data_IF_021733518246
#
_entry.id   IF_021733518246
#
_cell.length_a   1.000
_cell.length_b   1.000
_cell.length_c   1.000
_cell.angle_alpha   90.00
_cell.angle_beta   90.00
_cell.angle_gamma   90.00
#
_symmetry.space_group_name_H-M   'P 1'
#
loop_
_entity.id
_entity.type
_entity.pdbx_description
1 polymer ?
#
# COMPACT_ATOMS: atom_id res chain seq x y z
N UNK A 1 20.33 27.82 -14.80
CA UNK A 1 18.82 27.55 -14.98
C UNK A 1 18.36 26.27 -15.02
N UNK A 2 17.52 26.10 -13.94
CA UNK A 2 16.42 26.91 -13.00
C UNK A 2 16.37 26.08 -11.73
N UNK A 3 16.57 26.07 -10.53
CA UNK A 3 16.14 24.95 -9.32
C UNK A 3 14.73 25.08 -8.82
N UNK A 4 13.83 25.79 -9.53
CA UNK A 4 13.01 26.09 -9.05
C UNK A 4 11.59 25.00 -8.95
N UNK A 5 11.73 23.88 -9.68
CA UNK A 5 10.31 23.14 -10.00
C UNK A 5 10.25 22.50 -8.75
N UNK A 6 11.24 22.08 -7.72
CA UNK A 6 10.83 20.91 -6.81
C UNK A 6 9.90 21.63 -5.40
N UNK A 7 9.64 22.66 -5.25
CA UNK A 7 9.10 22.81 -3.87
C UNK A 7 7.79 23.30 -4.28
N UNK A 8 6.54 23.39 -5.24
CA UNK A 8 5.37 23.12 -5.51
C UNK A 8 4.41 22.31 -4.90
N UNK A 9 5.16 20.91 -5.24
CA UNK A 9 4.70 19.74 -4.85
C UNK A 9 4.65 18.95 -3.69
N UNK A 10 5.95 19.65 -2.79
CA UNK A 10 5.79 19.47 -0.95
C UNK A 10 4.73 19.83 -0.37
N UNK A 11 4.21 21.64 -1.05
CA UNK A 11 3.15 22.12 -0.08
C UNK A 11 1.93 22.00 -0.33
N UNK A 12 1.60 21.10 -1.41
CA UNK A 12 0.00 20.52 -1.51
C UNK A 12 -0.17 19.24 -0.49
N UNK A 13 0.52 18.71 0.31
CA UNK A 13 0.71 17.70 1.28
C UNK A 13 1.00 17.89 2.28
N UNK A 14 1.63 19.28 2.84
CA UNK A 14 2.29 19.80 4.33
C UNK A 14 1.29 20.30 4.91
N UNK A 15 -0.23 20.42 4.60
CA UNK A 15 -1.42 20.74 5.90
C UNK A 15 -1.86 19.38 7.41
N UNK A 16 -1.46 18.39 6.83
CA UNK A 16 -1.95 17.59 7.57
C UNK A 16 -0.60 16.96 9.01
N UNK A 17 0.22 17.33 8.99
CA UNK A 17 0.85 16.68 10.13
C UNK A 17 1.17 17.67 11.56
N UNK A 18 0.14 18.75 11.14
CA UNK A 18 -0.10 19.25 12.84
C UNK A 18 -1.04 18.25 13.46
N UNK A 19 -1.12 17.70 13.99
CA UNK A 19 -1.96 17.08 14.67
C UNK A 19 -2.41 17.81 15.97
N UNK A 20 -2.66 18.49 16.06
CA UNK A 20 -3.54 19.38 17.55
C UNK A 20 -5.17 18.68 17.22
N UNK A 21 -5.23 18.13 18.46
CA UNK A 21 -6.90 17.88 18.39
C UNK A 21 -7.97 18.36 18.07
N UNK A 22 -7.70 19.13 16.73
CA UNK A 22 -8.72 19.71 16.09
C UNK A 22 -9.55 19.18 14.84
N UNK A 23 -9.19 18.34 14.29
CA UNK A 23 -10.02 17.35 13.45
C UNK A 23 -10.91 17.00 13.68
N UNK A 24 -12.29 17.20 12.88
CA UNK A 24 -13.69 16.55 13.56
C UNK A 24 -13.59 14.97 13.15
N UNK A 25 -14.10 14.33 14.13
CA UNK A 25 -14.22 12.41 14.04
C UNK A 25 -14.86 12.16 12.68
N UNK A 26 -15.97 13.22 12.57
CA UNK A 26 -16.96 12.98 11.03
C UNK A 26 -16.27 13.03 9.72
N UNK A 27 -15.11 14.20 9.60
CA UNK A 27 -14.40 14.20 8.53
C UNK A 27 -13.56 12.46 7.74
N UNK A 28 -12.54 12.48 9.31
CA UNK A 28 -12.03 11.36 9.09
C UNK A 28 -13.12 9.93 8.87
N UNK A 29 -14.21 9.77 9.52
CA UNK A 29 -14.99 8.91 9.03
C UNK A 29 -15.43 8.58 7.44
N UNK A 30 -15.81 9.94 7.05
CA UNK A 30 -16.19 10.51 5.58
C UNK A 30 -14.67 9.88 4.77
N UNK A 31 -13.54 10.70 5.18
CA UNK A 31 -12.26 9.95 4.30
C UNK A 31 -12.33 8.72 4.47
N UNK A 32 -12.27 7.83 5.28
CA UNK A 32 -12.37 6.31 5.54
C UNK A 32 -13.17 5.70 4.53
N UNK A 33 -14.46 5.80 4.64
CA UNK A 33 -15.39 5.98 3.28
C UNK A 33 -15.11 6.01 2.00
N UNK A 34 -14.52 7.28 1.60
CA UNK A 34 -13.96 7.48 0.23
C UNK A 34 -12.72 6.36 0.30
N UNK A 35 -11.77 6.32 0.77
CA UNK A 35 -10.77 5.35 0.93
C UNK A 35 -11.33 3.85 0.80
N UNK A 36 -12.31 3.60 1.69
CA UNK A 36 -13.06 1.58 1.41
C UNK A 36 -13.41 2.15 0.19
N UNK A 37 -14.41 2.58 -0.65
CA UNK A 37 -14.49 3.04 -1.98
C UNK A 37 -13.89 2.58 -2.89
N UNK A 38 -12.59 3.41 -3.11
CA UNK A 38 -11.70 3.25 -3.74
C UNK A 38 -11.10 1.82 -3.62
N UNK A 39 -10.61 1.64 -3.02
CA UNK A 39 -10.40 -0.02 -2.65
C UNK A 39 -11.15 -0.95 -3.21
N UNK A 40 -12.22 -0.89 -2.88
CA UNK A 40 -13.43 -2.10 -3.12
C UNK A 40 -13.57 -1.79 -4.72
N UNK A 41 -13.34 -0.56 -5.37
CA UNK A 41 -13.21 -0.65 -6.87
C UNK A 41 -12.22 -1.26 -7.68
N UNK A 42 -10.81 -1.26 -7.31
CA UNK A 42 -9.97 -2.19 -7.76
C UNK A 42 -10.05 -3.79 -7.72
N UNK A 43 -9.16 -4.68 -8.11
CA UNK A 43 -9.43 -5.87 -8.37
C UNK A 43 -7.49 -5.94 -8.18
N UNK A 44 -6.95 -5.66 -7.52
CA UNK A 44 -5.65 -6.14 -6.18
C UNK A 44 -5.35 -7.94 -6.49
N UNK A 45 -6.31 -8.48 -6.38
CA UNK A 45 -6.00 -9.81 -6.45
C UNK A 45 -5.46 -10.29 -7.85
N UNK A 46 -6.08 -9.63 -9.18
CA UNK A 46 -5.54 -9.90 -10.61
C UNK A 46 -4.32 -9.69 -11.11
N UNK A 47 -3.27 -8.48 -9.96
CA UNK A 47 -1.76 -8.31 -9.88
C UNK A 47 -1.28 -9.60 -9.60
N UNK A 48 -1.33 -10.66 -8.93
CA UNK A 48 -0.48 -11.33 -8.62
C UNK A 48 0.40 -11.98 -8.97
N UNK A 49 -0.06 -12.47 -10.43
CA UNK A 49 0.00 -13.42 -11.53
C UNK A 49 1.49 -12.49 -12.06
N UNK A 50 1.59 -11.28 -11.86
CA UNK A 50 2.34 -10.28 -12.75
C UNK A 50 3.49 -10.03 -11.86
N UNK A 51 3.42 -9.79 -10.79
CA UNK A 51 4.29 -9.29 -9.35
C UNK A 51 4.58 -10.54 -8.51
N UNK A 52 4.79 -11.63 -8.59
CA UNK A 52 5.11 -12.70 -8.19
C UNK A 52 6.62 -13.07 -7.51
N UNK A 53 7.39 -12.27 -8.70
CA UNK A 53 9.14 -12.20 -7.99
C UNK A 53 8.95 -10.88 -6.77
N UNK A 54 8.39 -9.83 -7.08
CA UNK A 54 8.38 -9.24 -5.68
C UNK A 54 7.65 -9.35 -4.26
N UNK A 55 6.68 -10.44 -5.10
CA UNK A 55 5.74 -10.59 -3.76
C UNK A 55 6.65 -11.80 -2.61
N UNK A 56 7.33 -12.38 -3.76
CA UNK A 56 8.49 -13.67 -2.91
C UNK A 56 9.26 -13.03 -2.28
N UNK A 57 10.17 -11.63 -3.07
CA UNK A 57 10.91 -11.41 -2.19
C UNK A 57 10.97 -10.72 -0.91
N UNK A 58 9.53 -9.95 -0.80
CA UNK A 58 9.43 -9.55 0.51
C UNK A 58 8.87 -10.62 1.37
N UNK A 59 8.25 -11.43 0.87
CA UNK A 59 7.65 -12.93 1.89
C UNK A 59 9.25 -13.45 2.60
N UNK A 60 10.58 -13.32 1.44
CA UNK A 60 11.49 -13.87 2.06
C UNK A 60 12.09 -13.15 2.95
N UNK A 61 12.14 -11.31 2.38
CA UNK A 61 12.65 -10.19 3.53
C UNK A 61 12.51 -10.03 5.16
N UNK A 62 10.93 -10.89 5.08
CA UNK A 62 9.89 -10.79 6.71
C UNK A 62 10.52 -11.88 7.32
N UNK A 63 11.03 -13.07 6.71
CA UNK A 63 12.13 -14.40 7.49
C UNK A 63 11.03 -14.74 8.37
N UNK A 64 9.50 -15.42 7.60
CA UNK A 64 8.56 -16.02 8.43
C UNK A 64 8.97 -17.25 8.57
N UNK A 65 8.63 -17.73 10.39
CA UNK A 65 8.92 -18.64 11.15
C UNK A 65 7.58 -19.55 11.05
N UNK A 66 7.58 -20.57 11.04
CA UNK A 66 6.87 -21.63 11.61
C UNK A 66 6.46 -21.43 13.17
N UNK A 67 5.13 -21.59 12.89
CA UNK A 67 4.29 -21.42 14.40
C UNK A 67 3.90 -20.03 15.02
N UNK A 68 5.03 -19.10 14.50
CA UNK A 68 4.98 -17.64 14.48
C UNK A 68 3.55 -16.69 14.06
N UNK A 69 2.78 -16.16 15.36
CA UNK A 69 1.42 -15.67 14.78
C UNK A 69 1.78 -14.26 14.32
N UNK A 70 1.33 -14.11 13.01
CA UNK A 70 1.81 -12.99 12.22
C UNK A 70 0.39 -12.21 11.71
N UNK A 71 -0.10 -10.98 12.12
CA UNK A 71 -0.79 -9.76 11.74
C UNK A 71 -0.64 -9.49 9.87
N UNK A 72 -1.15 -9.76 9.06
CA UNK A 72 -1.33 -8.94 7.94
C UNK A 72 -1.94 -7.82 7.76
N UNK A 73 -1.72 -6.89 8.06
CA UNK A 73 -2.41 -5.27 8.20
C UNK A 73 -2.20 -4.65 6.78
N UNK A 74 -3.90 -4.60 6.77
CA UNK A 74 -4.16 -4.40 5.08
C UNK A 74 -3.58 -5.12 4.48
N UNK A 75 -4.44 -6.40 4.23
CA UNK A 75 -3.99 -7.17 3.84
C UNK A 75 -4.36 -7.62 2.02
N UNK A 76 -5.23 -7.01 1.53
CA UNK A 76 -5.79 -6.67 0.49
C UNK A 76 -6.51 -8.38 -0.17
N UNK A 77 -6.06 -8.75 -0.95
CA UNK A 77 -6.54 -10.25 -1.50
C UNK A 77 -5.85 -11.48 -0.64
N UNK A 78 -4.90 -11.39 0.38
CA UNK A 78 -4.22 -12.15 0.94
C UNK A 78 -2.88 -12.26 0.17
N UNK A 79 -2.07 -11.53 -0.39
CA UNK A 79 -1.04 -12.09 -1.28
C UNK A 79 0.21 -12.59 -0.53
N UNK A 80 0.41 -11.71 0.76
CA UNK A 80 1.47 -12.38 1.77
C UNK A 80 1.25 -13.20 2.63
N UNK A 81 -0.22 -12.70 3.20
CA UNK A 81 -0.61 -14.05 4.12
C UNK A 81 -0.97 -15.30 3.68
N UNK A 82 -0.97 -15.27 2.38
CA UNK A 82 -1.06 -16.75 1.90
C UNK A 82 0.45 -17.62 1.84
N UNK A 83 1.46 -16.63 1.64
CA UNK A 83 2.74 -17.10 1.79
C UNK A 83 3.30 -17.20 2.99
N UNK A 84 2.83 -16.86 3.46
CA UNK A 84 3.23 -16.52 5.91
C UNK A 84 2.93 -18.16 5.69
N UNK A 85 1.17 -18.42 5.60
CA UNK A 85 0.83 -19.35 5.75
C UNK A 85 1.43 -20.86 5.32
N UNK A 86 1.89 -20.69 4.09
CA UNK A 86 2.28 -21.93 3.01
C UNK A 86 3.54 -22.40 3.63
N UNK A 87 4.56 -20.69 4.83
CA UNK A 87 5.84 -21.27 5.58
C UNK A 87 5.45 -21.73 7.21
N UNK A 88 4.12 -21.82 7.07
CA UNK A 88 4.27 -22.40 8.64
C UNK A 88 3.46 -21.70 9.78
N UNK A 89 3.19 -20.12 9.29
CA UNK A 89 3.30 -19.43 10.59
C UNK A 89 1.34 -19.39 10.48
N UNK A 90 0.79 -18.98 11.95
CA UNK A 90 -0.57 -18.58 12.12
C UNK A 90 -0.99 -17.59 11.87
N UNK A 91 -1.38 -17.03 10.56
CA UNK A 91 -1.70 -16.13 9.60
C UNK A 91 -2.94 -15.56 10.34
N UNK A 92 -3.23 -13.79 10.51
CA UNK A 92 -4.48 -13.04 10.42
C UNK A 92 -4.01 -12.43 9.69
N UNK A 93 -5.07 -11.91 8.72
CA UNK A 93 -5.26 -11.15 7.62
C UNK A 93 -6.72 -9.88 8.02
N UNK A 94 -6.09 -8.77 7.81
CA UNK A 94 -7.14 -7.73 7.96
C UNK A 94 -7.27 -6.49 6.51
N UNK A 95 -8.02 -6.23 6.64
CA UNK A 95 -8.21 -5.41 5.02
C UNK A 95 -9.82 -4.57 5.07
N UNK A 96 -9.69 -3.22 4.69
CA UNK A 96 -11.01 -2.38 4.80
C UNK A 96 -12.16 -2.71 3.85
N UNK A 97 -11.11 -3.70 2.86
CA UNK A 97 -12.06 -3.76 1.56
C UNK A 97 -12.96 -5.24 1.49
N UNK A 98 -13.98 -5.07 1.87
CA UNK A 98 -14.55 -6.34 1.89
C UNK A 98 -14.35 -7.83 0.78
N UNK A 99 -14.50 -6.66 -0.67
CA UNK A 99 -14.08 -7.81 -2.01
C UNK A 99 -12.76 -8.05 -1.94
N UNK A 100 -12.02 -7.55 -1.28
CA UNK A 100 -10.41 -7.66 -1.11
C UNK A 100 -10.44 -9.39 -0.25
N UNK A 101 -11.19 -9.02 0.56
CA UNK A 101 -10.84 -10.17 2.13
C UNK A 101 -11.67 -11.20 1.43
N UNK A 102 -13.00 -11.08 0.81
CA UNK A 102 -14.22 -12.32 0.01
C UNK A 102 -12.86 -13.24 -1.05
N UNK A 103 -11.91 -12.55 -1.29
CA UNK A 103 -11.19 -12.82 -2.74
C UNK A 103 -10.02 -13.66 -1.44
N UNK A 104 -9.10 -13.04 -0.71
CA UNK A 104 -8.50 -13.61 0.01
C UNK A 104 -8.68 -14.79 0.61
N UNK A 105 -10.56 -15.27 0.95
CA UNK A 105 -10.87 -16.78 1.58
C UNK A 105 -10.77 -17.04 0.50
N UNK A 106 -11.08 -17.13 -0.27
CA UNK A 106 -11.33 -17.68 -1.94
C UNK A 106 -10.05 -18.34 -2.29
N UNK A 107 -8.69 -17.84 -2.15
CA UNK A 107 -7.63 -18.06 -2.27
C UNK A 107 -7.13 -18.68 -1.39
N UNK A 108 -7.67 -19.26 -0.22
CA UNK A 108 -6.68 -19.87 1.24
C UNK A 108 -7.61 -20.92 0.62
N UNK A 109 -9.09 -20.73 0.85
CA UNK A 109 -9.60 -22.18 0.75
C UNK A 109 -9.00 -23.08 -0.69
N UNK A 110 -8.84 -22.22 -2.24
CA UNK A 110 -8.60 -23.07 -2.62
C UNK A 110 -6.99 -23.72 -2.50
N UNK A 111 -6.08 -23.33 -1.68
CA UNK A 111 -4.76 -23.92 -1.66
C UNK A 111 -4.59 -24.59 -0.34
N UNK A 112 -6.34 -24.71 0.17
CA UNK A 112 -5.92 -25.87 1.77
C UNK A 112 -5.35 -25.17 2.76
N UNK A 113 -5.39 -23.69 2.94
CA UNK A 113 -4.77 -22.94 4.20
C UNK A 113 -6.03 -22.29 5.00
N UNK A 114 -5.18 -22.85 6.30
CA UNK A 114 -6.45 -21.89 7.39
C UNK A 114 -5.73 -20.65 7.33
N UNK A 115 -6.46 -19.59 7.31
CA UNK A 115 -5.86 -18.07 7.35
C UNK A 115 -7.17 -17.35 7.97
N UNK A 116 -6.97 -16.95 8.77
CA UNK A 116 -8.14 -15.86 9.18
C UNK A 116 -8.70 -14.67 8.50
N UNK A 117 -9.49 -13.93 8.01
CA UNK A 117 -9.50 -13.03 7.41
C UNK A 117 -10.71 -12.18 8.24
N UNK A 118 -10.11 -11.00 8.39
CA UNK A 118 -11.35 -10.01 8.94
C UNK A 118 -11.67 -8.76 8.08
N UNK A 119 -12.76 -8.25 7.96
CA UNK A 119 -12.46 -6.78 7.45
C UNK A 119 -12.82 -5.72 8.80
N UNK A 120 -12.10 -5.06 8.55
CA UNK A 120 -11.18 -3.64 9.53
C UNK A 120 -10.48 -3.16 9.21
N UNK A 121 -10.31 -2.19 10.65
CA UNK A 121 -9.81 -1.22 10.10
C UNK A 121 -8.31 -1.23 10.97
N UNK A 122 -7.27 -0.74 10.14
CA UNK A 122 -5.55 -0.89 10.55
C UNK A 122 -5.42 0.43 11.93
N UNK A 123 -6.99 1.06 11.88
CA UNK A 123 -6.91 2.18 13.04
C UNK A 123 -7.49 1.99 13.80
N UNK A 124 -8.13 0.84 13.95
CA UNK A 124 -8.96 0.49 15.38
C UNK A 124 -8.81 -1.06 14.87
N UNK A 125 -7.65 -1.81 14.97
CA UNK A 125 -7.14 -3.44 15.31
C UNK A 125 -8.03 -3.89 16.20
N UNK A 126 -9.28 -4.74 16.10
CA UNK A 126 -10.27 -6.09 16.77
C UNK A 126 -9.57 -6.72 17.98
N UNK A 127 -8.19 -6.78 17.77
CA UNK A 127 -7.09 -7.66 18.70
C UNK A 127 -6.98 -7.32 20.02
N UNK A 128 -6.65 -8.14 20.85
CA UNK A 128 -5.99 -7.85 22.25
C UNK A 128 -4.28 -7.09 21.93
N UNK A 129 -3.83 -6.48 23.00
CA UNK A 129 -2.87 -6.14 23.15
C UNK A 129 -2.07 -7.46 22.85
N UNK A 130 -0.57 -7.46 22.47
CA UNK A 130 0.17 -8.36 22.58
C UNK A 130 0.16 -9.21 22.22
N UNK A 131 -1.24 -9.43 21.11
CA UNK A 131 -1.71 -10.94 20.29
C UNK A 131 -0.38 -11.51 19.50
N UNK A 132 0.36 -10.72 19.05
CA UNK A 132 0.89 -11.21 17.35
C UNK A 132 2.56 -10.95 18.17
N UNK A 133 3.16 -11.56 17.18
CA UNK A 133 5.16 -11.81 16.85
C UNK A 133 5.51 -10.94 16.14
N UNK A 134 4.46 -11.07 14.90
CA UNK A 134 5.30 -9.89 13.73
C UNK A 134 3.92 -9.58 13.43
N UNK A 135 3.89 -8.01 12.86
CA UNK A 135 2.94 -7.78 11.94
C UNK A 135 3.54 -7.28 10.68
N UNK A 136 2.92 -7.05 9.81
CA UNK A 136 3.28 -7.20 7.99
C UNK A 136 2.24 -6.11 7.55
N UNK A 137 3.14 -5.60 6.94
CA UNK A 137 2.18 -4.71 5.77
C UNK A 137 2.63 -4.53 4.32
N UNK A 138 2.33 -5.21 3.60
CA UNK A 138 2.86 -5.00 1.98
C UNK A 138 1.94 -3.85 1.38
N UNK A 139 2.50 -2.81 1.01
CA UNK A 139 2.49 -1.57 0.78
C UNK A 139 0.47 -1.38 0.63
N UNK A 140 0.12 -1.40 2.18
CA UNK A 140 -1.42 -1.39 2.87
C UNK A 140 -1.43 -0.14 3.57
N UNK A 141 -1.12 -0.26 4.76
CA UNK A 141 -0.64 0.86 6.13
C UNK A 141 -0.26 2.17 5.59
N UNK A 142 0.54 2.37 4.34
CA UNK A 142 0.62 4.17 3.72
C UNK A 142 -0.35 4.57 3.46
N UNK A 143 -1.05 4.18 3.29
CA UNK A 143 -2.84 4.73 2.94
C UNK A 143 -3.56 4.65 3.82
N UNK A 144 -3.31 5.21 5.21
CA UNK A 144 -4.39 4.98 6.09
C UNK A 144 -4.49 6.36 6.47
N UNK A 145 -5.48 7.42 7.13
CA UNK A 145 -5.37 8.69 6.97
C UNK A 145 -4.68 9.30 8.41
N UNK A 146 -4.30 8.26 9.14
CA UNK A 146 -3.88 8.52 10.57
C UNK A 146 -2.52 7.95 10.76
N UNK A 147 -1.67 7.92 10.29
CA UNK A 147 -0.45 6.97 10.53
C UNK A 147 0.46 6.89 11.78
N UNK A 148 -0.13 8.23 12.58
CA UNK A 148 0.10 7.75 14.26
C UNK A 148 -0.35 6.99 15.07
N UNK A 149 -1.72 6.93 14.82
CA UNK A 149 -2.99 5.83 15.09
C UNK A 149 -2.67 4.68 14.65
N UNK A 150 -2.31 4.18 13.35
CA UNK A 150 -1.72 3.13 12.74
C UNK A 150 -0.31 2.72 13.38
N UNK A 151 0.57 3.68 13.89
CA UNK A 151 1.67 3.18 14.25
C UNK A 151 1.37 2.61 15.72
N UNK A 152 0.73 3.41 16.81
CA UNK A 152 0.32 3.03 17.60
C UNK A 152 -0.68 1.74 18.30
N UNK A 153 -1.19 1.55 17.02
CA UNK A 153 -2.53 0.10 17.09
C UNK A 153 -1.45 -1.18 16.66
N UNK A 154 -0.38 -0.97 15.69
CA UNK A 154 0.65 -2.03 15.69
C UNK A 154 1.74 -2.22 16.78
N UNK A 155 2.34 -1.12 17.69
CA UNK A 155 2.73 -1.69 18.61
C UNK A 155 1.70 -2.16 19.35
N UNK A 156 0.47 -1.69 20.03
CA UNK A 156 -0.57 -2.33 21.04
C UNK A 156 -0.84 -3.52 20.62
N UNK A 157 -0.81 -4.10 19.36
CA UNK A 157 -1.17 -5.90 19.25
C UNK A 157 0.01 -6.76 19.40
N UNK A 158 1.27 -5.90 18.84
CA UNK A 158 2.55 -6.46 18.89
C UNK A 158 3.05 -7.29 20.28
N UNK A 159 3.25 -8.27 20.43
CA UNK A 159 3.96 -8.47 22.32
C UNK A 159 5.33 -7.62 22.13
N UNK A 160 5.52 -7.91 23.28
CA UNK A 160 6.82 -6.79 24.14
C UNK A 160 8.55 -7.91 22.81
N UNK A 161 8.84 -6.84 21.98
CA UNK A 161 9.97 -7.54 21.44
C UNK A 161 9.69 -8.09 20.34
N UNK A 162 8.14 -7.92 19.89
CA UNK A 162 7.40 -7.95 18.73
C UNK A 162 7.85 -7.70 17.38
N UNK A 163 7.68 -8.01 16.19
CA UNK A 163 9.02 -7.29 14.98
C UNK A 163 7.96 -6.71 14.35
N UNK A 164 7.85 -5.91 13.89
CA UNK A 164 7.45 -5.21 12.48
C UNK A 164 8.11 -4.67 11.43
N UNK A 165 7.47 -5.21 10.14
CA UNK A 165 7.66 -5.14 8.92
C UNK A 165 6.98 -4.44 7.48
N UNK A 166 7.17 -3.39 7.82
CA UNK A 166 6.55 -2.42 6.57
C UNK A 166 6.93 -2.47 5.21
N UNK A 167 6.48 -2.62 4.04
CA UNK A 167 6.71 -1.95 2.63
C UNK A 167 6.04 -0.97 2.57
N UNK A 168 6.74 0.30 1.78
CA UNK A 168 5.81 1.30 1.35
C UNK A 168 6.85 2.00 0.13
N UNK A 169 5.90 2.60 -0.65
CA UNK A 169 6.79 2.60 -2.11
C UNK A 169 7.12 4.58 -1.76
N UNK A 170 8.35 3.90 -2.36
CA UNK A 170 9.23 5.63 -2.17
C UNK A 170 8.44 6.69 -3.01
N UNK A 171 8.92 8.23 -2.45
CA UNK A 171 8.21 9.15 -3.30
C UNK A 171 8.57 9.29 -4.71
N UNK A 172 9.75 8.46 -4.73
CA UNK A 172 10.74 8.74 -6.05
C UNK A 172 10.55 7.56 -7.27
N UNK A 173 9.73 6.36 -6.65
CA UNK A 173 8.92 5.21 -7.36
C UNK A 173 8.56 5.07 -8.66
N UNK A 174 8.43 4.72 -9.72
CA UNK A 174 7.47 4.70 -10.43
C UNK A 174 6.03 4.82 -10.00
N UNK A 175 5.87 3.78 -8.85
CA UNK A 175 4.38 3.68 -8.56
C UNK A 175 4.27 5.68 -7.74
N UNK A 176 4.72 6.00 -7.69
CA UNK A 176 5.39 7.46 -6.58
C UNK A 176 5.01 8.34 -7.85
N UNK A 177 5.57 8.16 -8.72
CA UNK A 177 5.26 9.03 -10.42
C UNK A 177 3.82 8.91 -11.09
N UNK A 178 3.37 7.57 -10.92
CA UNK A 178 1.97 7.13 -10.93
C UNK A 178 0.99 8.45 -10.53
N UNK A 179 1.23 8.49 -8.96
CA UNK A 179 0.49 9.00 -8.61
C UNK A 179 0.28 10.42 -8.63
N UNK A 180 1.91 10.85 -8.74
CA UNK A 180 1.74 12.21 -9.05
C UNK A 180 1.12 12.40 -10.48
N UNK A 181 1.10 11.87 -11.90
CA UNK A 181 0.34 12.08 -13.22
C UNK A 181 -1.07 11.95 -12.54
N UNK A 182 -1.80 11.17 -11.95
CA UNK A 182 -2.82 10.77 -11.43
C UNK A 182 -3.65 12.27 -10.72
N UNK A 183 -2.87 12.53 -9.79
CA UNK A 183 -3.20 13.84 -9.10
C UNK A 183 -3.15 14.80 -9.68
N UNK A 184 -2.24 14.83 -10.79
CA UNK A 184 -2.50 16.20 -11.86
C UNK A 184 -3.60 16.76 -12.45
N UNK A 185 -4.24 15.15 -12.88
CA UNK A 185 -6.11 15.66 -13.64
C UNK A 185 -6.77 15.10 -12.48
N UNK A 186 -6.68 14.67 -11.15
CA UNK A 186 -7.64 14.45 -10.23
C UNK A 186 -7.09 14.12 -8.96
N UNK A 187 -7.13 16.06 -8.23
CA UNK A 187 -6.90 15.84 -7.06
C UNK A 187 -7.44 15.27 -6.13
N UNK A 188 -6.35 14.39 -4.94
CA UNK A 188 -7.25 14.15 -3.91
C UNK A 188 -7.91 14.48 -3.24
N UNK A 189 -9.30 13.89 -2.50
CA UNK A 189 -10.10 14.89 -1.63
C UNK A 189 -9.47 15.83 -0.09
N UNK A 190 -9.37 16.61 0.06
CA UNK A 190 -9.25 17.79 0.83
C UNK A 190 -8.46 17.05 2.44
N UNK A 191 -7.89 17.39 2.82
CA UNK A 191 -7.23 16.10 3.84
C UNK A 191 -6.53 14.87 3.59
N UNK A 192 -6.48 14.70 2.90
CA UNK A 192 -5.87 13.39 2.61
C UNK A 192 -4.57 13.32 2.85
N UNK A 193 -3.77 12.40 3.42
CA UNK A 193 -2.41 12.40 3.67
C UNK A 193 -2.10 11.83 2.48
N UNK A 194 -0.71 12.21 2.34
CA UNK A 194 0.46 11.66 1.06
C UNK A 194 0.41 10.44 2.00
N UNK A 195 0.22 9.15 1.18
CA UNK A 195 0.35 7.84 0.94
C UNK A 195 1.98 7.51 1.15
N UNK A 196 2.63 8.37 0.16
CA UNK A 196 4.10 8.08 -0.23
C UNK A 196 5.08 8.60 1.20
N UNK A 197 4.48 9.25 2.14
CA UNK A 197 5.36 9.81 2.94
C UNK A 197 6.27 8.97 3.89
N UNK A 198 5.43 7.66 4.19
CA UNK A 198 5.86 6.38 4.72
C UNK A 198 6.87 5.87 4.50
N UNK A 199 7.34 6.32 3.03
CA UNK A 199 8.08 5.68 2.26
C UNK A 199 9.09 6.46 1.95
N UNK A 200 9.52 7.90 2.35
CA UNK A 200 10.70 8.34 2.91
C UNK A 200 11.43 7.89 4.05
N UNK A 201 12.60 7.91 4.06
CA UNK A 201 13.54 6.91 4.87
C UNK A 201 13.46 8.52 6.92
N UNK A 202 13.46 9.09 6.22
CA UNK A 202 12.91 9.85 7.58
C UNK A 202 12.25 10.09 8.26
N UNK A 203 11.04 10.47 7.67
CA UNK A 203 9.31 10.11 7.76
C UNK A 203 9.28 8.67 8.45
N UNK A 204 9.71 7.76 7.79
CA UNK A 204 9.38 6.36 8.23
C UNK A 204 10.43 6.42 10.18
N UNK A 205 11.44 6.83 10.15
CA UNK A 205 11.79 6.79 11.41
C UNK A 205 11.50 7.54 12.63
N UNK A 206 10.87 8.79 12.00
CA UNK A 206 10.46 9.86 12.73
C UNK A 206 8.84 8.98 13.53
N UNK A 207 7.75 8.80 12.45
CA UNK A 207 6.85 8.10 12.76
C UNK A 207 7.12 6.81 13.89
N UNK A 208 7.81 6.22 13.60
CA UNK A 208 8.11 4.52 14.71
C UNK A 208 8.95 5.03 15.33
N UNK A 209 9.51 5.89 15.98
CA UNK A 209 10.57 6.39 16.80
C UNK A 209 10.08 6.12 18.52
N UNK A 210 8.40 6.26 18.49
CA UNK A 210 7.57 6.79 19.97
C UNK A 210 7.19 5.32 20.20
N UNK A 211 6.96 3.98 19.26
CA UNK A 211 6.45 2.38 19.81
C UNK A 211 7.64 1.74 20.02
N UNK A 212 8.95 2.07 18.75
CA UNK A 212 9.78 0.78 18.76
C UNK A 212 11.21 1.04 18.61
N UNK A 213 12.00 0.64 18.35
CA UNK A 213 13.61 0.53 18.71
C UNK A 213 14.15 -0.02 17.43
N UNK A 214 15.58 -0.46 17.21
CA UNK A 214 16.07 -0.96 16.36
C UNK A 214 15.54 -1.01 14.86
N UNK A 215 15.24 0.63 14.72
CA UNK A 215 14.67 0.81 13.38
C UNK A 215 15.59 0.94 12.12
N UNK A 216 15.34 0.14 11.30
CA UNK A 216 16.19 -0.20 10.33
C UNK A 216 15.30 0.06 9.03
N UNK A 217 16.17 0.64 7.67
CA UNK A 217 15.19 0.88 6.12
C UNK A 217 16.43 0.09 5.52
N UNK A 218 15.99 0.08 4.27
CA UNK A 218 16.37 -0.51 3.11
C UNK A 218 15.49 0.23 2.16
N UNK A 219 16.03 0.63 1.19
CA UNK A 219 15.33 0.81 -0.51
C UNK A 219 15.40 -0.30 -1.37
N UNK A 220 14.43 -1.14 -1.88
CA UNK A 220 14.70 -2.42 -2.59
C UNK A 220 13.81 -1.87 -4.03
N UNK A 221 14.01 -2.87 -5.06
CA UNK A 221 13.20 -2.94 -6.29
C UNK A 221 12.12 -4.03 -6.42
N UNK A 222 10.61 -3.26 -6.44
CA UNK A 222 9.74 -4.33 -6.65
C UNK A 222 9.22 -4.48 -8.12
N UNK A 223 9.34 -5.65 -8.79
CA UNK A 223 9.44 -5.99 -10.05
C UNK A 223 8.07 -6.61 -10.99
N UNK A 224 6.98 -5.77 -11.65
CA UNK A 224 6.23 -5.96 -12.39
C UNK A 224 6.54 -6.27 -13.61
N UNK A 225 6.05 -7.75 -14.36
CA UNK A 225 5.61 -7.99 -15.25
C UNK A 225 4.97 -8.62 -15.90
N UNK A 226 4.55 -7.79 -17.13
CA UNK A 226 2.97 -8.28 -17.91
C UNK A 226 3.54 -9.13 -19.16
N UNK A 227 2.52 -10.07 -19.53
CA UNK A 227 2.68 -10.36 -20.62
C UNK A 227 2.48 -10.12 -21.94
N UNK A 228 1.83 -8.69 -21.92
CA UNK A 228 1.10 -7.55 -22.85
C UNK A 228 2.00 -6.43 -22.82
N UNK A 229 2.10 -5.64 -24.01
CA UNK A 229 2.59 -4.74 -23.86
C UNK A 229 1.98 -3.43 -23.27
N UNK A 230 2.85 -1.78 -23.14
CA UNK A 230 2.54 -0.85 -22.41
C UNK A 230 0.69 -0.47 -22.23
N UNK A 231 0.35 -0.42 -23.60
CA UNK A 231 -1.20 0.10 -23.67
C UNK A 231 -2.26 -0.92 -23.11
N UNK A 232 -2.02 -2.45 -23.56
CA UNK A 232 -3.07 -3.35 -22.78
C UNK A 232 -2.64 -3.52 -21.43
N UNK A 233 -1.24 -3.13 -20.73
CA UNK A 233 -0.93 -2.97 -19.16
C UNK A 233 -1.72 -1.67 -18.78
N UNK A 234 -1.91 -0.96 -19.77
CA UNK A 234 -2.48 0.65 -18.84
C UNK A 234 -3.82 0.80 -19.02
N UNK A 235 -4.39 -0.19 -19.94
CA UNK A 235 -6.19 -0.49 -19.63
C UNK A 235 -6.13 -1.78 -18.36
N UNK A 236 -5.25 -2.59 -18.09
CA UNK A 236 -5.36 -3.20 -16.84
C UNK A 236 -4.73 -2.55 -15.55
N UNK A 237 -4.68 -1.85 -15.47
CA UNK A 237 -4.11 -0.92 -13.99
C UNK A 237 -5.22 0.15 -14.16
N UNK A 238 -6.27 1.03 -15.52
CA UNK A 238 -7.06 1.79 -15.31
C UNK A 238 -8.29 0.65 -14.75
N UNK A 239 -8.09 -0.60 -15.09
CA UNK A 239 -9.79 -1.46 -14.46
C UNK A 239 -9.17 -1.85 -13.08
N UNK A 240 -8.41 -2.67 -12.59
CA UNK A 240 -7.97 -2.84 -11.61
C UNK A 240 -7.20 -2.34 -10.26
N UNK A 241 -6.62 -0.64 -10.92
CA UNK A 241 -5.67 -0.05 -9.51
C UNK A 241 -7.21 0.57 -9.24
N UNK A 242 -7.39 0.33 -7.94
CA UNK A 242 -8.53 1.27 -7.30
C UNK A 242 -8.48 2.75 -7.17
N UNK A 243 -7.11 3.06 -7.17
CA UNK A 243 -6.92 5.18 -7.08
C UNK A 243 -7.14 5.17 -8.59
N UNK A 244 -6.38 4.66 -9.14
CA UNK A 244 -6.04 5.05 -10.88
C UNK A 244 -7.51 5.16 -11.99
N UNK A 245 -8.37 3.98 -11.42
CA UNK A 245 -9.64 3.68 -11.96
C UNK A 245 -10.78 4.65 -11.11
N UNK A 246 -10.25 5.53 -9.85
CA UNK A 246 -10.83 5.83 -9.35
C UNK A 246 -10.69 7.44 -9.92
N UNK A 247 -10.02 7.78 -10.02
CA UNK A 247 -9.39 9.17 -10.66
C UNK A 247 -10.02 9.13 -11.98
N UNK A 248 -10.25 8.29 -12.70
CA UNK A 248 -10.43 8.22 -14.33
C UNK A 248 -11.72 8.43 -13.97
N UNK A 249 -12.18 7.31 -13.28
CA UNK A 249 -13.88 7.72 -13.41
C UNK A 249 -14.57 9.04 -12.63
N UNK A 250 -13.79 10.11 -12.04
CA UNK A 250 -14.11 11.14 -10.96
C UNK A 250 -14.04 12.09 -12.30
N UNK A 251 -13.45 12.17 -13.33
CA UNK A 251 -13.36 12.86 -14.20
C UNK A 251 -14.33 12.65 -15.33
N UNK A 252 -15.62 14.18 -15.04
CA UNK A 252 -16.58 13.96 -15.57
C UNK A 252 -16.86 14.66 -17.25
N UNK A 253 -15.60 14.79 -17.51
CA UNK A 253 -15.47 15.43 -18.92
C UNK A 253 -14.76 14.77 -19.73
N UNK A 254 -15.06 14.09 -21.06
CA UNK A 254 -14.15 13.22 -21.86
C UNK A 254 -12.80 13.98 -22.33
N UNK A 255 -12.72 15.20 -22.39
CA UNK A 255 -11.23 15.97 -22.85
C UNK A 255 -10.35 15.34 -21.50
N UNK A 256 -11.05 15.77 -20.66
CA UNK A 256 -10.13 15.58 -18.79
C UNK A 256 -9.51 13.90 -18.85
N UNK A 257 -10.78 13.31 -18.91
CA UNK A 257 -10.15 11.32 -19.05
C UNK A 257 -9.32 11.34 -20.35
N UNK A 258 -9.46 11.91 -21.37
CA UNK A 258 -8.37 11.35 -22.65
C UNK A 258 -7.18 12.27 -22.56
N UNK A 259 -7.20 13.29 -21.36
CA UNK A 259 -5.69 13.97 -21.10
C UNK A 259 -5.29 12.82 -20.02
N UNK A 260 -5.52 12.94 -19.15
CA UNK A 260 -4.57 11.58 -18.10
C UNK A 260 -4.76 10.57 -18.49
N UNK A 261 -5.65 9.93 -19.30
CA UNK A 261 -5.18 8.71 -20.47
C UNK A 261 -4.02 8.46 -21.21
N UNK A 262 -3.29 9.71 -21.83
CA UNK A 262 -2.73 10.39 -22.75
C UNK A 262 -1.26 10.53 -21.91
N UNK A 263 -0.92 11.27 -20.87
CA UNK A 263 0.05 11.41 -19.73
C UNK A 263 -0.08 9.98 -19.38
N UNK A 264 -0.96 9.06 -19.04
CA UNK A 264 -0.43 7.80 -18.58
C UNK A 264 0.21 6.57 -19.67
N UNK A 265 -0.51 6.91 -21.12
CA UNK A 265 0.36 6.06 -22.01
C UNK A 265 1.55 6.20 -22.59
N UNK A 266 2.11 7.34 -22.25
CA UNK A 266 3.09 8.08 -22.55
C UNK A 266 3.86 7.74 -21.03
N UNK A 267 3.54 8.11 -20.34
CA UNK A 267 4.40 7.01 -18.58
C UNK A 267 4.36 5.46 -19.28
N UNK A 268 3.54 4.85 -19.36
CA UNK A 268 4.08 3.67 -19.67
C UNK A 268 4.61 3.28 -20.58
N UNK A 269 4.41 3.84 -22.26
CA UNK A 269 5.33 3.57 -22.69
C UNK A 269 7.18 3.83 -22.80
N UNK A 270 7.08 5.08 -21.74
CA UNK A 270 8.59 5.73 -21.47
C UNK A 270 9.28 4.98 -20.96
N UNK A 271 8.75 4.46 -20.04
CA UNK A 271 9.06 3.53 -18.45
C UNK A 271 9.06 1.78 -18.67
N UNK A 272 8.60 1.57 -20.22
CA UNK A 272 9.00 0.14 -19.77
C UNK A 272 10.33 -0.08 -20.48
N UNK A 273 10.48 -0.84 -19.42
CA UNK A 273 11.88 -1.97 -19.04
C UNK A 273 11.96 -3.50 -19.86
N UNK A 274 10.71 -4.01 -20.46
CA UNK A 274 10.61 -4.99 -21.19
C UNK A 274 10.77 -4.86 -22.61
N UNK A 275 9.93 -5.88 -23.47
CA UNK A 275 10.23 -5.83 -24.94
C UNK A 275 8.70 -4.88 -25.15
N UNK A 276 8.77 -4.43 -26.44
CA UNK A 276 7.70 -3.81 -26.95
C UNK A 276 6.07 -4.26 -26.47
N UNK A 277 6.33 -5.88 -26.88
CA UNK A 277 5.14 -6.96 -26.41
C UNK A 277 5.12 -7.26 -25.01
N UNK A 278 5.75 -7.09 -24.63
CA UNK A 278 5.82 -7.03 -22.91
C UNK A 278 6.18 -6.27 -21.65
N UNK A 279 5.31 -5.66 -20.91
CA UNK A 279 5.56 -4.91 -20.36
C UNK A 279 6.15 -4.84 -18.72
N UNK A 280 7.45 -4.19 -18.15
CA UNK A 280 7.90 -4.31 -17.14
C UNK A 280 8.31 -3.28 -16.59
N UNK A 281 8.30 -3.05 -15.67
CA UNK A 281 8.87 -1.95 -14.91
C UNK A 281 9.31 -2.49 -13.06
N UNK A 282 10.10 -1.72 -12.89
CA UNK A 282 10.51 -1.96 -11.27
C UNK A 282 10.28 -0.71 -10.39
N UNK A 283 9.84 -0.98 -9.79
CA UNK A 283 9.26 0.49 -8.89
C UNK A 283 9.94 0.09 -7.22
N UNK A 284 10.56 1.79 -6.69
CA UNK A 284 11.32 1.39 -5.40
C UNK A 284 10.21 1.44 -4.56
N UNK A 285 10.65 0.90 -3.49
CA UNK A 285 10.03 0.88 -2.24
C UNK A 285 11.32 0.80 -1.00
N UNK A 286 10.53 1.29 0.11
CA UNK A 286 10.97 1.33 1.40
C UNK A 286 10.99 0.28 2.25
N UNK A 287 11.90 -0.76 2.51
CA UNK A 287 11.50 -1.88 3.38
C UNK A 287 11.84 -1.07 4.89
N UNK A 288 10.87 -1.32 5.86
CA UNK A 288 10.84 -0.70 7.17
C UNK A 288 10.80 -1.84 8.60
N UNK A 289 11.73 -2.14 9.02
CA UNK A 289 11.66 -3.01 10.32
C UNK A 289 12.21 -2.53 11.19
N UNK A 290 11.77 -2.83 12.67
CA UNK A 290 11.81 -2.69 13.66
C UNK A 290 11.19 -3.45 14.89
N UNK A 291 11.54 -3.28 16.09
CA UNK A 291 11.24 -4.15 17.21
C UNK A 291 10.27 -3.21 18.38
N UNK A 292 9.04 -3.57 18.40
CA UNK A 292 8.10 -3.16 19.66
C UNK A 292 9.08 -3.14 21.13
N UNK A 293 8.89 -1.62 21.27
CA UNK A 293 9.83 -1.32 23.03
C UNK A 293 9.18 -2.37 24.14
#
# INVERSE_FOLDING_TARGET
MSVEGNLSSARQYAVVEKTDGSVNPAQFAAVKGLLRAMWMRGDFGAFSPYTEAGDEKIAQQVQVRPDERILDAACGAGVFALRAARAGADVTGIDIASNLIEQARSRASLQGLEIQFDEGDVEALPYQDGSFDTVVSQFGVMFAPRPAVVTAEIARVLKPGGRVALFCWTPSSWVGQLYRIVNRHASPPPNTPNPLALGDETTACERLASGFTDIQTRSELYRMQFPFGPNPALEFFLCNMGPVSQAYSSLQEAEKQQALKADLERFFLETNQGQPNAWQVDSEYLEIKARKR
#
